data_IF_710776385334
#
_entry.id   IF_710776385334
#
_cell.length_a   1.000
_cell.length_b   1.000
_cell.length_c   1.000
_cell.angle_alpha   90.00
_cell.angle_beta   90.00
_cell.angle_gamma   90.00
#
_symmetry.space_group_name_H-M   'P 1'
#
loop_
_entity.id
_entity.type
_entity.pdbx_description
1 polymer ?
#
# COMPACT_ATOMS: atom_id res chain seq x y z
N UNK A 1 -2.49 -8.46 -6.22
CA UNK A 1 -1.25 -8.32 -5.49
C UNK A 1 -0.42 -8.97 -5.82
N UNK A 2 0.59 -9.26 -6.64
CA UNK A 2 1.77 -9.58 -7.53
C UNK A 2 2.99 -9.59 -6.07
N UNK A 3 3.07 -11.11 -5.43
CA UNK A 3 4.22 -10.90 -4.42
C UNK A 3 5.67 -11.56 -4.79
N UNK A 4 5.31 -11.87 -6.34
CA UNK A 4 6.36 -12.71 -6.83
C UNK A 4 7.76 -12.08 -6.70
N UNK A 5 8.67 -12.87 -6.14
CA UNK A 5 10.05 -12.45 -6.15
C UNK A 5 10.14 -10.60 -5.65
N UNK A 6 8.95 -10.80 -4.34
CA UNK A 6 9.35 -9.22 -3.56
C UNK A 6 9.76 -9.37 -2.25
N UNK A 7 10.28 -9.16 -1.40
CA UNK A 7 10.91 -8.52 -0.15
C UNK A 7 10.19 -8.55 0.47
N UNK A 8 8.84 -9.22 1.29
CA UNK A 8 7.68 -8.17 1.92
C UNK A 8 8.08 -8.03 2.94
N UNK A 9 9.57 -8.27 3.69
CA UNK A 9 10.09 -7.99 5.09
C UNK A 9 10.62 -6.53 4.91
N UNK A 10 11.63 -6.79 3.95
CA UNK A 10 12.42 -5.16 3.28
C UNK A 10 10.95 -4.09 2.66
N UNK A 11 9.95 -4.93 2.55
CA UNK A 11 8.55 -3.60 1.98
C UNK A 11 8.43 -3.44 3.68
N UNK A 12 8.03 -3.97 4.27
CA UNK A 12 6.95 -3.45 5.66
C UNK A 12 8.13 -3.14 6.25
N UNK A 13 9.31 -2.75 6.28
CA UNK A 13 10.36 -2.12 7.28
C UNK A 13 10.46 -0.91 6.59
N UNK A 14 10.33 -0.64 5.26
CA UNK A 14 10.51 0.55 4.38
C UNK A 14 8.87 1.41 4.61
N UNK A 15 8.19 0.67 4.52
CA UNK A 15 6.78 1.01 5.31
C UNK A 15 6.63 1.92 6.73
N UNK A 16 6.71 0.88 7.41
CA UNK A 16 6.75 1.07 9.20
C UNK A 16 7.90 2.64 9.08
N UNK A 17 9.11 2.55 8.46
CA UNK A 17 10.22 3.91 8.21
C UNK A 17 9.37 4.82 7.93
N UNK A 18 9.04 5.19 6.97
CA UNK A 18 8.17 6.04 5.96
C UNK A 18 6.96 6.42 7.21
N UNK A 19 5.89 5.66 7.62
CA UNK A 19 4.83 6.26 8.66
C UNK A 19 5.43 6.70 9.66
N UNK A 20 6.71 6.05 10.64
CA UNK A 20 7.20 6.96 11.66
C UNK A 20 7.85 8.18 11.14
N UNK A 21 8.19 8.39 10.42
CA UNK A 21 9.05 9.54 10.40
C UNK A 21 8.03 10.92 9.41
N UNK A 22 7.25 10.65 8.48
CA UNK A 22 6.00 11.30 7.98
C UNK A 22 5.27 11.41 9.22
N UNK A 23 5.51 11.24 10.37
CA UNK A 23 4.19 11.49 11.14
C UNK A 23 4.10 13.10 11.24
N UNK A 24 2.84 13.42 11.16
CA UNK A 24 2.73 14.78 11.67
C UNK A 24 3.09 15.58 13.02
N UNK A 25 3.96 16.58 13.18
CA UNK A 25 3.98 17.06 14.28
C UNK A 25 3.15 18.83 14.08
N UNK A 26 2.72 18.61 15.30
CA UNK A 26 2.12 20.17 15.58
C UNK A 26 3.00 20.77 15.91
N UNK A 27 3.52 21.72 15.56
CA UNK A 27 4.66 22.74 15.78
C UNK A 27 3.68 24.19 16.89
N UNK A 28 2.63 24.15 17.09
CA UNK A 28 1.78 24.81 17.95
C UNK A 28 2.26 25.19 19.27
N UNK A 29 2.98 26.22 19.39
CA UNK A 29 3.46 26.97 20.56
C UNK A 29 2.87 28.12 21.60
N UNK A 30 2.88 28.39 22.48
CA UNK A 30 2.62 29.53 23.55
C UNK A 30 2.36 30.80 22.36
N UNK A 31 1.31 31.32 21.67
CA UNK A 31 1.10 32.20 20.82
C UNK A 31 1.69 32.18 18.97
N UNK A 32 1.70 30.76 18.79
CA UNK A 32 1.96 30.39 17.23
C UNK A 32 0.93 29.10 16.92
N UNK A 33 -0.25 30.15 16.27
CA UNK A 33 -0.84 29.00 15.27
C UNK A 33 -0.46 28.75 14.10
N UNK A 34 -0.12 27.63 13.78
CA UNK A 34 0.48 27.08 12.45
C UNK A 34 -0.77 26.21 11.85
N UNK A 35 -1.14 26.76 10.59
CA UNK A 35 -2.02 25.84 10.00
C UNK A 35 -2.20 24.66 9.20
N UNK A 36 -0.58 24.57 8.87
CA UNK A 36 0.19 23.47 8.31
C UNK A 36 1.23 22.64 9.01
N UNK A 37 1.07 21.42 9.16
CA UNK A 37 1.45 20.12 9.89
C UNK A 37 2.44 20.04 8.86
N UNK A 38 3.96 19.95 9.70
CA UNK A 38 5.25 19.29 9.57
C UNK A 38 5.31 17.69 9.78
N UNK A 39 5.87 17.13 9.02
CA UNK A 39 6.86 15.74 9.31
C UNK A 39 7.51 15.81 10.66
N UNK A 40 7.85 14.68 10.82
CA UNK A 40 8.36 14.19 12.58
C UNK A 40 10.03 14.41 11.69
N UNK A 41 10.35 13.99 10.71
CA UNK A 41 11.57 14.10 9.76
C UNK A 41 11.59 15.39 9.63
N UNK A 42 12.97 16.43 9.13
CA UNK A 42 13.00 17.51 8.53
C UNK A 42 12.25 17.25 6.99
N UNK A 43 11.35 17.94 6.45
CA UNK A 43 11.07 18.04 4.61
C UNK A 43 11.76 17.37 3.73
N UNK A 44 13.61 17.77 3.96
CA UNK A 44 14.04 16.86 2.38
C UNK A 44 13.98 15.16 3.06
N UNK A 45 13.97 14.83 4.33
CA UNK A 45 14.13 13.26 4.44
C UNK A 45 12.71 12.82 4.05
N UNK A 46 11.79 13.43 4.52
CA UNK A 46 10.74 12.82 4.34
C UNK A 46 10.49 12.63 2.57
N UNK A 47 11.09 13.69 2.00
CA UNK A 47 11.57 13.40 0.09
C UNK A 47 12.31 12.22 -0.12
N UNK A 48 12.89 12.10 0.19
CA UNK A 48 14.11 11.00 0.03
C UNK A 48 12.84 9.64 0.40
N UNK A 49 12.57 9.63 1.38
CA UNK A 49 11.52 8.50 1.88
C UNK A 49 10.46 8.21 0.89
N UNK A 50 9.93 9.03 0.47
CA UNK A 50 8.78 9.55 -0.77
C UNK A 50 9.47 8.91 -2.05
N UNK A 51 10.59 9.21 -2.54
CA UNK A 51 10.85 8.56 -3.91
C UNK A 51 11.20 7.25 -3.32
N UNK A 52 11.53 6.67 -2.33
CA UNK A 52 11.38 5.36 -1.77
C UNK A 52 10.47 4.40 -2.16
N UNK A 53 9.25 4.99 -1.57
CA UNK A 53 7.91 4.40 -1.13
C UNK A 53 6.95 4.12 -2.84
N UNK A 54 7.24 5.35 -3.23
CA UNK A 54 6.49 5.42 -4.35
C UNK A 54 6.54 4.86 -5.61
N UNK A 55 7.70 3.93 -5.74
CA UNK A 55 7.79 2.70 -6.44
C UNK A 55 7.16 2.01 -6.38
N UNK A 56 6.97 1.52 -4.80
CA UNK A 56 6.68 0.24 -4.00
C UNK A 56 4.74 -0.07 -4.34
N UNK A 57 4.31 1.37 -4.14
CA UNK A 57 3.08 1.58 -4.59
C UNK A 57 3.26 1.43 -5.52
N UNK A 58 3.54 1.93 -6.39
CA UNK A 58 3.27 1.55 -7.81
C UNK A 58 3.43 0.35 -8.54
N UNK A 59 4.19 -0.49 -7.83
CA UNK A 59 4.37 -2.28 -8.19
C UNK A 59 3.03 -2.89 -7.78
N UNK A 60 2.88 -2.44 -5.88
CA UNK A 60 2.08 -3.73 -5.10
C UNK A 60 0.32 -3.11 -5.13
N UNK A 61 0.35 -1.62 -4.68
CA UNK A 61 -1.11 -1.26 -4.75
C UNK A 61 -1.26 0.33 -5.98
N UNK A 62 -1.07 -0.26 -7.04
CA UNK A 62 -1.72 0.66 -8.31
C UNK A 62 -2.36 1.90 -8.33
N UNK A 63 -3.72 1.53 -7.64
CA UNK A 63 -5.15 3.03 -7.34
C UNK A 63 -4.60 3.28 -5.99
N UNK A 64 -2.95 3.36 -5.85
CA UNK A 64 -3.15 4.19 -4.23
C UNK A 64 -3.22 5.68 -4.64
N UNK A 65 -3.01 6.03 -5.72
CA UNK A 65 -3.22 7.50 -5.95
C UNK A 65 -4.93 8.26 -5.77
N UNK A 66 -5.21 7.19 -6.40
CA UNK A 66 -7.29 7.36 -6.56
C UNK A 66 -7.85 6.73 -5.26
N UNK A 67 -7.36 6.26 -5.08
CA UNK A 67 -7.71 5.70 -3.23
C UNK A 67 -7.39 6.65 -1.78
N UNK A 68 -6.52 7.83 -1.89
CA UNK A 68 -6.23 8.21 -1.24
C UNK A 68 -5.65 9.52 -1.53
N UNK A 69 -6.55 10.67 -1.52
CA UNK A 69 -6.62 12.20 -1.81
C UNK A 69 -5.88 13.34 -0.76
N UNK A 70 -4.65 13.59 -1.64
CA UNK A 70 -3.93 14.46 -0.75
C UNK A 70 -5.18 15.95 -0.03
N UNK A 71 -4.38 16.19 1.39
CA UNK A 71 -5.06 17.16 1.82
C UNK A 71 -3.98 18.26 1.97
N UNK A 72 -4.56 19.49 2.13
CA UNK A 72 -3.59 21.06 1.83
C UNK A 72 -3.14 20.98 3.30
N UNK A 73 -3.12 20.19 4.46
CA UNK A 73 -2.82 20.76 5.59
C UNK A 73 -1.60 20.01 5.64
N UNK A 74 -1.39 18.87 4.93
CA UNK A 74 -0.49 18.07 5.13
C UNK A 74 0.10 17.82 3.74
N UNK A 75 1.35 17.21 3.35
CA UNK A 75 1.62 17.16 1.90
C UNK A 75 1.90 15.93 1.86
N UNK A 76 2.66 14.87 2.80
CA UNK A 76 2.91 13.43 2.74
C UNK A 76 1.56 12.85 3.35
N UNK A 77 0.57 13.18 3.64
CA UNK A 77 -1.05 12.04 4.07
C UNK A 77 -1.09 11.29 2.91
N UNK A 78 -1.29 11.95 1.61
CA UNK A 78 -1.73 10.41 1.10
C UNK A 78 -0.84 9.29 0.92
N UNK A 79 -0.11 9.52 0.76
CA UNK A 79 1.34 8.56 0.86
C UNK A 79 1.26 7.68 2.29
N UNK A 80 1.05 8.25 3.06
CA UNK A 80 1.12 7.91 4.42
C UNK A 80 -0.07 6.90 4.59
N UNK A 81 -1.33 7.72 4.02
CA UNK A 81 -2.18 6.46 4.03
C UNK A 81 -2.57 5.29 2.84
N UNK A 82 -1.66 5.38 2.26
CA UNK A 82 -1.35 4.50 1.19
C UNK A 82 -0.68 3.49 1.94
N UNK A 83 0.28 4.27 2.38
CA UNK A 83 0.92 2.85 3.57
C UNK A 83 1.10 2.33 4.52
N UNK A 84 -0.07 2.68 5.13
CA UNK A 84 -0.94 2.18 6.05
C UNK A 84 -1.80 1.20 5.55
N UNK A 85 -2.23 1.69 4.38
CA UNK A 85 -3.17 0.64 3.85
C UNK A 85 -2.21 -0.56 3.36
N UNK A 86 -1.33 -0.44 2.58
CA UNK A 86 -0.84 -1.38 2.07
C UNK A 86 -0.27 -2.50 2.96
N UNK A 87 0.18 -2.03 4.19
CA UNK A 87 0.77 -2.40 5.08
C UNK A 87 -0.58 -3.48 5.79
N UNK A 88 -1.67 -2.83 5.90
CA UNK A 88 -2.54 -3.70 6.69
C UNK A 88 -3.00 -5.14 5.78
N UNK A 89 -3.15 -4.45 4.13
CA UNK A 89 -3.00 -5.65 3.23
C UNK A 89 -2.18 -6.39 3.14
N UNK A 90 -0.79 -6.76 3.23
CA UNK A 90 0.42 -7.80 3.42
C UNK A 90 -0.14 -8.02 4.90
N UNK A 91 -0.61 -7.63 5.87
CA UNK A 91 -0.92 -8.80 7.48
C UNK A 91 -1.81 -8.87 7.22
N UNK A 92 -3.27 -8.66 6.61
CA UNK A 92 -4.16 -9.54 6.03
C UNK A 92 -4.34 -10.66 5.28
N UNK A 93 -3.21 -10.51 4.28
CA UNK A 93 -2.92 -11.47 2.63
C UNK A 93 -2.40 -12.82 3.60
N UNK A 94 -1.70 -12.57 4.28
CA UNK A 94 -1.18 -13.72 5.01
C UNK A 94 -1.93 -14.47 5.69
N UNK A 95 -2.89 -13.58 6.83
CA UNK A 95 -4.01 -14.15 7.76
C UNK A 95 -5.38 -14.66 6.72
N UNK A 96 -5.63 -13.92 5.82
CA UNK A 96 -6.64 -14.86 4.47
C UNK A 96 -6.46 -15.63 3.80
N UNK A 97 -4.72 -15.75 3.30
CA UNK A 97 -4.13 -17.05 2.73
C UNK A 97 -4.78 -18.15 3.87
N UNK A 98 -4.04 -18.36 5.07
CA UNK A 98 -4.18 -19.43 5.92
C UNK A 98 -5.21 -20.12 6.62
N UNK A 99 -6.48 -18.58 6.74
CA UNK A 99 -7.44 -18.99 6.72
C UNK A 99 -8.52 -19.74 5.76
N UNK A 100 -8.67 -19.23 4.51
CA UNK A 100 -9.41 -19.54 3.40
C UNK A 100 -8.75 -20.38 2.53
N UNK A 101 -7.39 -21.03 3.02
CA UNK A 101 -6.64 -21.75 1.63
C UNK A 101 -6.21 -20.71 0.82
N UNK A 102 -4.94 -21.01 0.73
CA UNK A 102 -4.13 -20.27 -0.18
C UNK A 102 -3.70 -21.04 -1.20
N UNK A 103 -4.67 -21.07 -2.21
CA UNK A 103 -4.93 -21.88 -3.38
C UNK A 103 -5.51 -20.81 -4.31
N UNK A 104 -4.58 -20.79 -5.40
CA UNK A 104 -4.42 -20.43 -6.73
C UNK A 104 -6.13 -19.99 -6.96
N UNK A 105 -5.99 -17.98 -6.62
CA UNK A 105 -6.93 -17.11 -7.80
C UNK A 105 -7.02 -17.72 -8.90
N UNK A 106 -6.27 -18.29 -9.52
CA UNK A 106 -6.67 -19.19 -10.85
C UNK A 106 -7.79 -20.07 -11.06
N UNK A 107 -9.18 -19.38 -11.73
CA UNK A 107 -10.09 -20.00 -12.24
C UNK A 107 -9.60 -21.75 -12.60
N UNK A 108 -10.06 -22.58 -11.30
CA UNK A 108 -9.27 -24.04 -12.04
C UNK A 108 -10.57 -24.53 -12.97
N UNK A 109 -10.54 -23.83 -13.94
CA UNK A 109 -10.83 -24.52 -15.48
C UNK A 109 -10.59 -25.78 -15.11
N UNK A 110 -11.22 -26.92 -14.19
CA UNK A 110 -11.50 -28.57 -14.25
C UNK A 110 -12.05 -28.65 -15.89
N UNK A 111 -11.50 -29.48 -16.84
CA UNK A 111 -11.23 -29.85 -18.33
C UNK A 111 -12.94 -30.28 -18.46
N UNK A 112 -13.76 -30.78 -17.23
CA UNK A 112 -14.84 -30.94 -17.61
C UNK A 112 -15.61 -30.03 -17.89
N UNK A 113 -15.60 -28.69 -17.45
CA UNK A 113 -16.26 -27.51 -18.12
C UNK A 113 -16.61 -27.24 -19.34
N UNK A 114 -14.85 -27.92 -20.26
CA UNK A 114 -14.95 -27.50 -21.69
C UNK A 114 -15.33 -28.46 -22.29
N UNK A 115 -16.20 -29.91 -21.57
CA UNK A 115 -16.52 -30.98 -22.64
C UNK A 115 -18.05 -30.77 -23.17
N UNK A 116 -18.70 -29.71 -22.86
CA UNK A 116 -20.20 -29.19 -23.39
C UNK A 116 -20.30 -28.65 -24.69
N UNK A 117 -19.13 -27.49 -24.72
CA UNK A 117 -19.27 -26.26 -25.64
C UNK A 117 -18.38 -27.23 -27.17
N UNK A 118 -17.93 -28.33 -27.15
CA UNK A 118 -16.92 -28.72 -28.35
C UNK A 118 -17.97 -29.60 -28.62
N UNK A 119 -18.93 -30.08 -28.53
CA UNK A 119 -19.98 -31.24 -29.10
C UNK A 119 -20.80 -30.23 -29.47
N UNK A 120 -21.59 -29.15 -29.61
CA UNK A 120 -22.39 -28.05 -29.92
C UNK A 120 -21.56 -27.97 -31.40
N UNK A 121 -20.56 -27.54 -31.77
CA UNK A 121 -19.72 -27.07 -33.49
C UNK A 121 -19.56 -27.81 -34.46
N UNK A 122 -20.10 -29.58 -34.14
CA UNK A 122 -19.51 -30.27 -34.77
C UNK A 122 -20.75 -30.45 -36.01
#
# INVERSE_FOLDING_TARGET
MNLGGVDVAWVEERLNEYITETRPVDKSGPNVFTARRTPNCVRPRAIELTETVVPIFTRLYPQWRSENQPIRIFEFQAERDAANKLLARLKSNETVTARLGGGDMSPRLTAVSLHHLIWRAA
#
